data_IF_517255440731
#
_entry.id   IF_517255440731
#
_cell.length_a   1.000
_cell.length_b   1.000
_cell.length_c   1.000
_cell.angle_alpha   90.00
_cell.angle_beta   90.00
_cell.angle_gamma   90.00
#
_symmetry.space_group_name_H-M   'P 1'
#
loop_
_entity.id
_entity.type
_entity.pdbx_description
1 polymer ?
#
# COMPACT_ATOMS: atom_id res chain seq x y z
N UNK A 1 -4.38 2.56 -3.25
CA UNK A 1 -5.42 2.04 -2.23
C UNK A 1 -4.75 1.64 -0.83
N UNK A 2 -5.92 1.84 0.32
CA UNK A 2 -5.59 1.57 1.58
C UNK A 2 -6.75 0.89 2.12
N UNK A 3 -6.33 -0.48 3.41
CA UNK A 3 -7.50 -1.46 3.55
C UNK A 3 -7.80 -1.10 4.96
N UNK A 4 -8.90 -1.35 5.66
CA UNK A 4 -9.26 -0.85 6.51
C UNK A 4 -8.64 -2.14 7.90
N UNK A 5 -8.86 -2.10 9.02
CA UNK A 5 -9.03 -3.58 9.99
C UNK A 5 -10.05 -3.44 10.03
N UNK A 6 -10.73 -4.70 10.73
CA UNK A 6 -11.71 -5.48 11.14
C UNK A 6 -12.97 -4.29 11.30
N UNK A 7 -12.48 -4.11 12.91
CA UNK A 7 -13.30 -2.61 13.43
C UNK A 7 -14.27 -2.15 12.39
N UNK A 8 -13.23 -1.55 11.80
CA UNK A 8 -13.70 -0.41 10.78
C UNK A 8 -14.35 -0.80 9.43
N UNK A 9 -13.76 -1.82 9.02
CA UNK A 9 -14.47 -3.23 7.75
C UNK A 9 -15.84 -3.39 8.27
N UNK A 10 -16.14 -4.25 9.75
CA UNK A 10 -17.10 -4.42 10.13
C UNK A 10 -18.05 -3.48 10.39
N UNK A 11 -17.62 -2.52 10.54
CA UNK A 11 -18.62 -1.10 11.04
C UNK A 11 -19.44 -0.17 10.00
N UNK A 12 -18.41 -0.45 8.45
CA UNK A 12 -18.72 0.50 7.38
C UNK A 12 -18.87 -0.67 6.39
N UNK A 13 -18.80 -2.09 6.17
CA UNK A 13 -19.44 -2.81 5.17
C UNK A 13 -19.49 -4.23 5.81
N UNK A 14 -19.67 -4.68 7.36
CA UNK A 14 -19.97 -5.48 7.57
C UNK A 14 -19.47 -6.48 7.53
N UNK A 15 -17.62 -5.99 7.33
CA UNK A 15 -16.88 -7.52 6.74
C UNK A 15 -15.59 -7.70 6.92
N UNK A 16 -15.14 -8.44 6.99
CA UNK A 16 -13.62 -8.38 7.47
C UNK A 16 -12.68 -7.47 6.81
N UNK A 17 -11.21 -6.77 7.96
CA UNK A 17 -10.45 -6.36 7.16
C UNK A 17 -9.71 -6.41 6.31
N UNK A 18 -8.75 -6.08 5.39
CA UNK A 18 -8.16 -6.67 4.20
C UNK A 18 -6.41 -6.44 4.73
N UNK A 19 -5.77 -7.49 5.43
CA UNK A 19 -4.31 -7.18 5.32
C UNK A 19 -3.72 -8.02 4.56
N UNK A 20 -2.37 -7.71 3.53
CA UNK A 20 -2.06 -8.30 2.57
C UNK A 20 -0.49 -8.65 2.83
N UNK A 21 -0.31 -9.56 2.04
CA UNK A 21 1.23 -9.52 1.89
C UNK A 21 1.64 -9.81 -0.02
N UNK A 22 2.56 -8.93 -0.76
CA UNK A 22 3.12 -9.59 -1.83
C UNK A 22 4.67 -10.05 -1.49
N UNK A 23 4.22 -10.92 -2.75
CA UNK A 23 5.57 -11.84 -3.47
C UNK A 23 5.80 -11.27 -4.88
N UNK A 24 7.34 -10.68 -4.98
CA UNK A 24 7.44 -10.67 -6.53
C UNK A 24 8.10 -11.45 -6.93
N UNK A 25 7.13 -12.06 -8.04
CA UNK A 25 7.49 -13.39 -9.17
C UNK A 25 8.87 -12.69 -10.09
N UNK A 26 8.24 -11.53 -10.62
CA UNK A 26 9.39 -10.67 -11.71
C UNK A 26 9.04 -9.45 -11.88
N UNK A 27 10.12 -8.74 -12.63
CA UNK A 27 9.70 -6.64 -12.33
C UNK A 27 11.11 -6.56 -13.62
N UNK A 28 10.26 -5.62 -13.94
CA UNK A 28 11.12 -4.73 -14.86
C UNK A 28 12.06 -4.00 -14.27
N UNK A 29 13.12 -3.47 -14.78
CA UNK A 29 14.31 -2.84 -14.63
C UNK A 29 14.19 -1.68 -13.55
N UNK A 30 12.78 -1.01 -13.96
CA UNK A 30 12.71 0.62 -13.33
C UNK A 30 11.12 0.26 -13.01
N UNK A 31 10.86 -0.62 -12.49
CA UNK A 31 9.34 -1.63 -11.76
C UNK A 31 9.64 -1.24 -10.53
N UNK A 32 8.36 -0.84 -9.80
CA UNK A 32 8.59 0.06 -8.27
C UNK A 32 7.34 0.03 -7.88
N UNK A 33 7.35 -0.24 -6.81
CA UNK A 33 5.98 0.02 -5.84
C UNK A 33 5.87 0.88 -4.54
N UNK A 34 4.76 0.91 -4.35
CA UNK A 34 4.65 2.55 -2.88
C UNK A 34 3.97 1.58 -1.98
N UNK A 35 4.75 1.67 -1.09
CA UNK A 35 4.29 0.61 0.48
C UNK A 35 5.15 1.88 1.81
N UNK A 36 4.03 2.81 2.03
CA UNK A 36 3.60 3.73 2.95
C UNK A 36 3.59 5.08 2.58
N UNK A 37 4.42 5.72 3.63
CA UNK A 37 5.17 7.31 3.76
C UNK A 37 6.53 7.17 4.21
N UNK A 38 7.28 7.97 3.35
CA UNK A 38 8.77 8.40 3.82
C UNK A 38 9.03 8.70 5.17
N UNK A 39 8.20 9.18 5.68
CA UNK A 39 7.96 9.86 7.21
C UNK A 39 7.01 9.64 7.75
N UNK A 40 6.52 9.53 9.23
CA UNK A 40 5.44 9.68 9.61
C UNK A 40 4.92 11.30 9.60
N UNK A 41 3.19 10.68 9.54
CA UNK A 41 2.06 11.74 8.84
C UNK A 41 1.51 12.03 9.70
N UNK A 42 1.06 13.17 10.00
CA UNK A 42 -0.72 13.23 10.78
C UNK A 42 -1.52 14.00 9.98
N UNK A 43 -3.38 13.80 10.55
CA UNK A 43 -4.28 14.71 9.25
C UNK A 43 -3.90 15.84 8.82
N UNK A 44 -3.33 17.16 9.71
CA UNK A 44 -2.68 18.02 9.28
C UNK A 44 -2.32 17.82 7.90
N UNK A 45 -0.77 17.12 8.41
CA UNK A 45 0.49 17.15 7.49
C UNK A 45 -0.17 16.21 5.75
N UNK A 46 -0.58 15.77 6.22
CA UNK A 46 -1.38 14.86 4.86
C UNK A 46 -2.20 15.52 4.68
N UNK A 47 -3.35 16.31 5.02
CA UNK A 47 -3.86 17.30 4.00
C UNK A 47 -3.33 18.30 3.23
N UNK A 48 -1.97 19.10 4.13
CA UNK A 48 -1.39 20.07 3.30
C UNK A 48 -0.76 19.06 1.95
N UNK A 49 -0.05 17.96 1.89
CA UNK A 49 0.48 17.81 1.12
C UNK A 49 -0.52 17.46 0.27
N UNK A 50 -2.02 16.87 0.51
CA UNK A 50 -2.82 16.39 -0.75
C UNK A 50 -3.42 17.63 -1.18
N UNK A 51 -3.79 18.76 -0.32
CA UNK A 51 -4.07 20.33 -0.82
C UNK A 51 -3.12 20.90 -2.19
N UNK A 52 -2.09 20.62 -1.89
CA UNK A 52 -0.95 21.28 -2.60
C UNK A 52 -0.51 20.71 -3.64
N UNK A 53 -1.01 19.22 -4.27
CA UNK A 53 -0.70 18.17 -5.08
C UNK A 53 0.37 17.66 -4.85
N UNK A 54 1.09 17.42 -3.40
CA UNK A 54 2.98 16.97 -3.15
C UNK A 54 2.42 16.01 -2.48
N UNK A 55 1.13 14.94 -2.61
CA UNK A 55 0.88 13.78 -2.05
C UNK A 55 2.15 12.82 -2.44
N UNK A 56 2.56 12.25 -3.62
CA UNK A 56 3.58 11.77 -4.28
C UNK A 56 5.18 11.76 -3.27
N UNK A 57 5.35 13.55 -3.30
CA UNK A 57 6.73 13.61 -2.31
C UNK A 57 6.69 12.58 -1.17
N UNK A 58 5.73 12.49 -0.54
CA UNK A 58 6.07 11.31 1.16
C UNK A 58 5.68 10.38 0.97
N UNK A 59 5.27 9.85 -0.14
CA UNK A 59 5.11 8.21 -0.85
C UNK A 59 6.19 7.85 -0.68
N UNK A 60 6.35 6.20 0.07
CA UNK A 60 7.89 5.63 -0.22
C UNK A 60 7.69 4.55 -1.10
N UNK A 61 8.33 4.89 -2.49
CA UNK A 61 8.43 4.38 -3.63
C UNK A 61 9.58 3.20 -3.63
N UNK A 62 9.59 1.87 -3.69
CA UNK A 62 10.54 1.33 -3.66
C UNK A 62 10.73 0.50 -5.37
N UNK A 63 11.74 0.37 -5.82
CA UNK A 63 12.26 -0.85 -6.39
C UNK A 63 12.30 -2.31 -6.43
N UNK A 64 11.40 -2.66 -7.18
CA UNK A 64 11.49 -4.07 -6.38
C UNK A 64 12.62 -5.19 -7.14
N UNK A 65 13.01 -6.50 -7.32
CA UNK A 65 13.40 -7.51 -7.46
C UNK A 65 12.85 -8.88 -7.67
N UNK A 66 13.13 -9.92 -8.05
CA UNK A 66 12.64 -11.13 -7.88
C UNK A 66 12.67 -11.52 -6.87
N UNK A 67 11.80 -11.89 -5.72
CA UNK A 67 12.07 -13.09 -4.74
C UNK A 67 11.30 -11.65 -3.23
N UNK A 68 11.82 -10.24 -3.36
CA UNK A 68 11.46 -9.21 -2.81
C UNK A 68 9.97 -9.47 -1.93
N UNK A 69 9.71 -9.74 -0.67
CA UNK A 69 8.51 -9.67 0.07
C UNK A 69 8.28 -8.68 0.83
N UNK A 70 6.75 -8.04 0.80
CA UNK A 70 6.17 -7.24 1.47
C UNK A 70 5.28 -7.41 2.01
N UNK A 71 5.41 -6.80 3.45
CA UNK A 71 3.84 -6.81 4.67
C UNK A 71 3.16 -5.83 4.08
N UNK A 72 1.93 -5.40 4.44
CA UNK A 72 1.39 -4.94 3.73
C UNK A 72 -0.15 -4.86 4.84
N UNK A 73 0.40 -4.41 6.24
CA UNK A 73 -0.78 -4.18 7.34
C UNK A 73 -1.87 -2.75 6.96
N UNK A 74 -2.90 -3.52 7.07
CA UNK A 74 -4.50 -2.83 7.54
C UNK A 74 -3.92 -1.36 7.62
N UNK A 75 -4.45 -0.32 6.93
CA UNK A 75 -4.05 1.12 7.41
C UNK A 75 -3.07 1.89 6.13
N UNK A 76 -2.29 1.15 5.58
CA UNK A 76 -1.29 1.53 5.02
C UNK A 76 -2.02 1.40 3.31
N UNK A 77 -1.35 2.83 2.84
CA UNK A 77 -1.41 3.45 1.82
C UNK A 77 -0.05 2.61 1.13
N UNK A 78 -0.90 1.91 -0.12
CA UNK A 78 -0.12 1.36 -1.10
C UNK A 78 -0.53 1.42 -2.79
N UNK A 79 0.69 0.84 -3.47
CA UNK A 79 -0.12 0.48 -4.37
C UNK A 79 0.84 -0.16 -5.51
N UNK A 80 0.61 -0.81 -6.46
CA UNK A 80 1.53 -1.83 -7.67
C UNK A 80 1.91 -0.90 -8.92
N UNK A 81 3.22 -0.61 -9.34
CA UNK A 81 3.64 0.19 -10.07
C UNK A 81 3.43 -0.72 -11.72
N UNK A 82 3.45 -0.11 -12.97
CA UNK A 82 3.39 -1.01 -13.94
C UNK A 82 4.83 -1.37 -13.62
N UNK A 83 4.96 -3.31 -14.49
CA UNK A 83 6.12 -3.99 -15.01
C UNK A 83 6.48 -4.69 -13.69
N UNK A 84 5.21 -4.83 -12.77
CA UNK A 84 5.68 -5.73 -11.51
C UNK A 84 4.37 -7.19 -11.79
N UNK A 85 5.08 -7.86 -11.46
CA UNK A 85 4.53 -9.51 -11.23
C UNK A 85 4.62 -9.79 -9.83
N UNK A 86 3.53 -10.31 -9.68
CA UNK A 86 3.62 -10.65 -7.81
C UNK A 86 2.37 -11.21 -7.62
N UNK A 87 2.45 -12.46 -6.51
CA UNK A 87 1.80 -13.06 -5.88
C UNK A 87 0.83 -12.28 -4.93
N UNK A 88 -0.07 -11.87 -4.83
CA UNK A 88 -0.74 -11.65 -3.86
C UNK A 88 -1.70 -12.54 -2.37
N UNK A 89 -1.32 -12.46 -1.62
CA UNK A 89 -1.85 -13.73 -0.39
C UNK A 89 -2.54 -12.08 0.64
N UNK A 90 -3.95 -12.43 1.01
CA UNK A 90 -4.50 -11.46 1.55
C UNK A 90 -5.83 -12.70 2.27
N UNK A 91 -6.00 -11.23 3.29
CA UNK A 91 -7.14 -12.17 4.39
C UNK A 91 -8.78 -12.24 3.27
N UNK A 92 -9.44 -13.10 3.09
CA UNK A 92 -10.56 -13.02 2.38
C UNK A 92 -11.84 -12.11 3.07
N UNK A 93 -11.25 -10.66 1.84
CA UNK A 93 -12.07 -9.87 2.14
C UNK A 93 -12.23 -8.81 0.36
N UNK A 94 -13.16 -8.19 0.11
CA UNK A 94 -12.92 -7.25 -1.03
C UNK A 94 -13.68 -6.20 -0.56
#
# INVERSE_FOLDING_TARGET
>A
QVHPHDPIAKERHNSFGKNEMWYIMDTDEDAEIIVGFTKPLNKESYTKYLENDQILDVLNTVKTKPGDAFNIPTGRVHAIGAGVLLAEIQQTSD
#
